data_IF_101437174509
#
_entry.id   IF_101437174509
#
_cell.length_a   1.000
_cell.length_b   1.000
_cell.length_c   1.000
_cell.angle_alpha   90.00
_cell.angle_beta   90.00
_cell.angle_gamma   90.00
#
_symmetry.space_group_name_H-M   'P 1'
#
loop_
_entity.id
_entity.type
_entity.pdbx_description
1 polymer ?
#
# COMPACT_ATOMS: atom_id res chain seq x y z
N UNK A 1 4.00 -13.47 24.66
CA UNK A 1 3.60 -11.70 24.52
C UNK A 1 2.48 -11.74 24.65
N UNK A 2 2.31 -10.88 25.74
CA UNK A 2 1.16 -10.66 26.90
C UNK A 2 1.09 -8.80 26.43
N UNK A 3 -0.03 -8.70 25.95
CA UNK A 3 -0.49 -7.04 25.78
C UNK A 3 -1.33 -6.51 26.76
N UNK A 4 -1.80 -5.34 27.84
CA UNK A 4 -2.94 -5.44 28.56
C UNK A 4 -4.13 -4.58 27.70
N UNK A 5 -5.44 -4.70 28.33
CA UNK A 5 -6.80 -4.00 28.07
C UNK A 5 -6.19 -2.61 27.56
N UNK A 6 -6.48 -2.16 25.86
CA UNK A 6 -6.17 -0.75 26.07
C UNK A 6 -5.02 -0.30 25.18
N UNK A 7 -4.47 -1.59 25.25
CA UNK A 7 -2.59 -1.17 24.60
C UNK A 7 -2.85 -1.34 23.01
N UNK A 8 -1.71 -0.30 22.73
CA UNK A 8 -1.77 -0.41 21.10
C UNK A 8 -0.43 -0.69 21.22
N UNK A 9 -0.17 -1.89 20.52
CA UNK A 9 0.89 -2.62 19.79
C UNK A 9 0.98 -2.47 18.63
N UNK A 10 2.25 -2.01 18.10
CA UNK A 10 3.59 -1.79 16.98
C UNK A 10 3.66 -3.52 16.80
N UNK A 11 3.15 -3.75 15.57
CA UNK A 11 4.29 -5.40 15.29
C UNK A 11 4.95 -4.96 14.05
N UNK A 12 6.25 -5.42 14.27
CA UNK A 12 7.44 -5.08 13.28
C UNK A 12 8.09 -6.81 12.52
N UNK A 13 8.90 -5.73 11.86
CA UNK A 13 9.35 -7.26 11.03
C UNK A 13 9.59 -7.13 9.65
N UNK A 14 10.52 -8.13 9.20
CA UNK A 14 10.52 -8.16 7.79
C UNK A 14 9.37 -8.80 6.49
N UNK A 15 9.30 -8.23 5.77
CA UNK A 15 8.84 -8.81 4.57
C UNK A 15 8.51 -10.55 4.71
N UNK A 16 7.47 -11.45 5.13
CA UNK A 16 7.92 -12.73 5.47
C UNK A 16 7.94 -13.30 6.95
N UNK A 17 8.39 -12.33 7.69
CA UNK A 17 8.55 -12.62 8.92
C UNK A 17 7.60 -13.34 9.60
N UNK A 18 6.44 -13.45 9.36
CA UNK A 18 5.09 -14.30 9.34
C UNK A 18 4.25 -13.21 10.77
N UNK A 19 4.17 -11.65 9.95
CA UNK A 19 3.69 -10.59 10.82
C UNK A 19 1.60 -11.08 10.46
N UNK A 20 1.28 -11.47 9.18
CA UNK A 20 0.20 -11.78 9.01
C UNK A 20 -0.42 -12.64 9.32
N UNK A 21 0.42 -14.20 9.54
CA UNK A 21 0.33 -14.86 9.97
C UNK A 21 0.14 -14.94 11.09
N UNK A 22 0.57 -14.43 12.67
CA UNK A 22 0.42 -14.51 13.62
C UNK A 22 -0.74 -13.68 13.71
N UNK A 23 -1.32 -12.73 13.13
CA UNK A 23 -2.96 -12.06 13.37
C UNK A 23 -3.46 -12.70 12.84
N UNK A 24 -3.47 -13.63 12.32
CA UNK A 24 -4.63 -13.92 11.59
C UNK A 24 -4.56 -15.70 12.68
N UNK A 25 -3.42 -16.00 13.45
CA UNK A 25 -3.86 -17.10 14.83
C UNK A 25 -4.42 -16.16 15.47
N UNK A 26 -4.13 -15.01 15.95
CA UNK A 26 -4.84 -14.05 17.03
C UNK A 26 -6.30 -13.86 16.11
N UNK A 27 -6.26 -13.71 15.26
CA UNK A 27 -8.22 -13.55 14.93
C UNK A 27 -8.29 -14.91 14.78
N UNK A 28 -7.93 -16.03 15.07
CA UNK A 28 -8.89 -17.23 15.17
C UNK A 28 -9.33 -17.69 13.92
N UNK A 29 -8.30 -17.34 13.04
CA UNK A 29 -8.20 -18.18 11.21
C UNK A 29 -7.61 -19.46 11.23
N UNK A 30 -6.94 -19.57 11.94
CA UNK A 30 -5.81 -20.77 11.57
C UNK A 30 -6.01 -21.45 13.44
N UNK A 31 -6.18 -22.72 13.33
CA UNK A 31 -6.40 -23.87 13.87
C UNK A 31 -4.74 -24.41 14.94
N UNK A 32 -4.83 -23.70 16.24
CA UNK A 32 -3.33 -24.04 17.33
C UNK A 32 -4.00 -24.90 18.07
N UNK A 33 -2.75 -25.08 18.95
CA UNK A 33 -3.50 -26.25 20.49
C UNK A 33 -4.01 -24.56 21.04
N UNK A 34 -5.08 -25.12 22.25
CA UNK A 34 -5.96 -24.54 22.85
C UNK A 34 -4.86 -23.44 23.66
N UNK A 35 -3.90 -23.22 24.68
CA UNK A 35 -3.42 -22.22 25.35
C UNK A 35 -2.06 -21.88 23.83
N UNK A 36 -1.88 -22.24 22.88
CA UNK A 36 -0.76 -21.68 22.20
C UNK A 36 -1.41 -19.89 22.12
N UNK A 37 -2.39 -19.77 21.81
CA UNK A 37 -3.25 -18.15 21.93
C UNK A 37 -4.61 -17.97 22.29
N UNK A 38 -4.14 -17.07 23.52
CA UNK A 38 -5.32 -16.38 24.46
C UNK A 38 -5.73 -15.35 24.09
N UNK A 39 -6.95 -15.24 23.84
CA UNK A 39 -7.19 -13.50 23.74
C UNK A 39 -8.32 -13.22 24.50
N UNK A 40 -7.90 -12.27 25.05
CA UNK A 40 -9.48 -12.10 26.18
C UNK A 40 -9.38 -13.56 27.88
N UNK A 41 -8.24 -14.20 27.67
CA UNK A 41 -8.40 -15.17 28.91
C UNK A 41 -8.86 -16.65 27.47
N UNK A 42 -9.46 -16.26 26.77
CA UNK A 42 -10.00 -17.64 25.75
C UNK A 42 -9.39 -17.83 24.75
N UNK A 43 -9.26 -19.60 24.95
CA UNK A 43 -8.16 -19.69 23.02
C UNK A 43 -9.07 -19.19 21.86
N UNK A 44 -8.10 -18.76 20.67
CA UNK A 44 -8.21 -17.79 20.20
C UNK A 44 -9.02 -18.43 19.13
N UNK A 45 -8.79 -20.18 18.18
CA UNK A 45 -9.60 -20.61 17.54
C UNK A 45 -10.91 -21.37 17.83
N UNK A 46 -10.93 -21.56 19.31
CA UNK A 46 -11.93 -22.84 19.64
C UNK A 46 -12.87 -22.06 20.44
N UNK A 47 -12.69 -21.06 20.74
CA UNK A 47 -13.94 -20.23 21.46
C UNK A 47 -14.79 -19.31 20.12
N UNK A 48 -16.20 -19.80 19.72
CA UNK A 48 -16.59 -19.23 18.59
C UNK A 48 -17.30 -17.36 18.99
N UNK A 49 -17.30 -17.41 20.10
CA UNK A 49 -18.03 -16.12 20.94
C UNK A 49 -16.50 -14.63 20.47
N UNK A 50 -15.74 -15.39 20.75
CA UNK A 50 -14.37 -14.16 20.42
C UNK A 50 -14.84 -13.68 18.74
N UNK A 51 -15.34 -14.19 17.96
CA UNK A 51 -15.63 -13.61 16.22
C UNK A 51 -16.17 -12.42 16.57
N UNK A 52 -17.10 -12.19 16.89
CA UNK A 52 -17.86 -10.75 17.31
C UNK A 52 -17.07 -9.94 17.99
N UNK A 53 -15.97 -10.26 19.30
CA UNK A 53 -15.90 -9.61 19.63
C UNK A 53 -13.66 -9.08 19.37
N UNK A 54 -13.81 -9.67 18.13
CA UNK A 54 -11.74 -9.39 17.45
C UNK A 54 -12.29 -8.99 16.05
N UNK A 55 -12.05 -7.91 15.61
CA UNK A 55 -11.83 -6.95 14.33
C UNK A 55 -10.82 -7.60 13.67
N UNK A 56 -10.62 -8.05 12.71
CA UNK A 56 -9.66 -8.50 12.29
C UNK A 56 -9.48 -7.63 10.47
N UNK A 57 -8.89 -6.44 9.99
CA UNK A 57 -8.06 -6.03 9.18
C UNK A 57 -6.71 -6.71 8.40
N UNK A 58 -7.37 -7.42 7.40
CA UNK A 58 -5.71 -7.81 6.73
C UNK A 58 -5.37 -6.99 5.29
N UNK A 59 -4.55 -7.48 4.37
CA UNK A 59 -4.33 -6.87 3.22
C UNK A 59 -4.66 -7.46 2.10
N UNK A 60 -4.47 -8.71 2.12
CA UNK A 60 -4.87 -9.59 1.28
C UNK A 60 -6.68 -9.81 1.50
N UNK A 61 -7.55 -8.91 0.92
CA UNK A 61 -8.81 -9.26 0.29
C UNK A 61 -9.23 -9.45 -0.94
N UNK A 62 -9.12 -11.05 -1.23
CA UNK A 62 -8.92 -11.66 -2.45
C UNK A 62 -10.64 -10.91 -2.84
N UNK A 63 -11.29 -11.14 -4.28
CA UNK A 63 -12.26 -10.54 -4.46
C UNK A 63 -13.57 -11.82 -3.96
N UNK A 64 -13.27 -12.77 -3.11
CA UNK A 64 -14.15 -12.96 -2.55
C UNK A 64 -15.05 -12.62 -1.48
N UNK A 65 -15.89 -11.69 -2.19
CA UNK A 65 -17.40 -11.55 -1.41
C UNK A 65 -17.56 -11.86 0.39
N UNK A 66 -17.47 -11.16 0.76
CA UNK A 66 -17.59 -10.76 2.20
C UNK A 66 -19.11 -11.10 2.54
N UNK A 67 -19.51 -12.96 2.03
CA UNK A 67 -20.93 -12.83 2.37
C UNK A 67 -21.57 -12.31 3.98
N UNK A 68 -22.84 -11.43 3.60
CA UNK A 68 -23.28 -11.81 4.73
C UNK A 68 -24.81 -12.52 4.98
N UNK A 69 -24.31 -13.75 5.37
CA UNK A 69 -25.43 -14.70 5.47
C UNK A 69 -25.55 -15.03 3.75
N UNK A 70 -26.67 -15.78 4.19
CA UNK A 70 -27.46 -17.17 2.38
C UNK A 70 -26.61 -15.94 1.47
N UNK A 71 -25.49 -16.45 0.73
CA UNK A 71 -25.49 -16.45 -0.32
C UNK A 71 -25.75 -15.67 -1.79
N UNK A 72 -25.97 -14.16 -1.14
CA UNK A 72 -26.27 -13.16 -2.26
C UNK A 72 -25.01 -12.77 -2.46
N UNK A 73 -23.86 -12.85 -3.62
CA UNK A 73 -22.47 -12.09 -4.10
C UNK A 73 -22.80 -10.38 -3.89
N UNK A 74 -21.92 -9.56 -3.11
CA UNK A 74 -21.93 -8.40 -2.84
C UNK A 74 -21.89 -7.23 -4.14
N UNK A 75 -21.41 -7.65 -5.25
CA UNK A 75 -21.70 -6.83 -6.26
C UNK A 75 -22.33 -6.03 -6.61
N UNK A 76 -24.10 -6.82 -6.19
CA UNK A 76 -25.19 -5.21 -6.51
C UNK A 76 -25.16 -4.88 -5.36
N UNK A 77 -25.00 -4.75 -4.65
CA UNK A 77 -25.89 -3.77 -3.14
C UNK A 77 -25.03 -2.32 -3.20
N UNK A 78 -26.39 -1.67 -2.94
CA UNK A 78 -25.79 -0.02 -2.33
C UNK A 78 -25.23 -0.47 -0.89
N UNK A 79 -24.22 0.63 -0.64
CA UNK A 79 -23.65 0.86 0.18
C UNK A 79 -24.63 1.24 1.62
N UNK A 80 -25.42 1.82 1.04
CA UNK A 80 -26.52 2.06 2.33
C UNK A 80 -27.09 1.15 2.68
N UNK A 81 -27.60 -0.18 2.48
CA UNK A 81 -28.08 -1.77 2.70
C UNK A 81 -26.89 -2.40 3.35
N UNK A 82 -25.54 -2.10 3.34
CA UNK A 82 -24.53 -2.74 3.57
C UNK A 82 -24.56 -2.29 5.34
N UNK A 83 -24.16 -0.83 5.65
CA UNK A 83 -24.44 0.02 6.35
C UNK A 83 -25.62 -0.59 7.53
N UNK A 84 -26.82 -0.51 6.79
CA UNK A 84 -27.96 -0.48 7.67
C UNK A 84 -28.03 -2.16 8.09
N UNK A 85 -27.11 -3.52 7.16
CA UNK A 85 -27.30 -4.86 7.79
C UNK A 85 -26.15 -4.68 8.96
N UNK A 86 -25.09 -3.98 8.63
CA UNK A 86 -24.00 -3.99 10.05
C UNK A 86 -24.24 -2.88 11.49
N UNK A 87 -25.29 -2.02 11.22
CA UNK A 87 -25.29 -1.19 12.03
C UNK A 87 -26.68 -1.88 12.98
N UNK A 88 -27.44 -2.95 12.85
CA UNK A 88 -28.30 -3.56 12.98
C UNK A 88 -27.61 -3.70 15.35
N UNK A 89 -28.02 -3.00 16.15
CA UNK A 89 -27.70 -3.37 17.48
C UNK A 89 -26.79 -2.28 17.87
N UNK A 90 -26.34 -1.21 17.05
CA UNK A 90 -25.12 -0.13 17.15
C UNK A 90 -25.54 1.01 17.51
N UNK A 91 -25.35 2.08 18.43
CA UNK A 91 -25.51 2.97 17.93
C UNK A 91 -24.96 4.09 16.82
N UNK A 92 -26.42 4.81 16.50
CA UNK A 92 -26.33 5.69 15.36
C UNK A 92 -25.65 6.74 15.29
N UNK A 93 -24.92 6.99 16.62
CA UNK A 93 -23.88 8.37 16.67
C UNK A 93 -22.31 7.66 16.01
N UNK A 94 -22.12 6.77 16.66
CA UNK A 94 -20.72 6.18 16.39
C UNK A 94 -20.92 5.60 14.37
N UNK A 95 -21.68 5.20 14.41
CA UNK A 95 -22.11 4.99 12.64
C UNK A 95 -21.94 6.02 11.76
N UNK A 96 -22.64 7.32 12.28
CA UNK A 96 -22.46 8.82 11.56
C UNK A 96 -20.90 9.35 11.77
N UNK A 97 -20.25 9.07 12.75
CA UNK A 97 -18.90 9.25 12.94
C UNK A 97 -18.10 8.89 12.38
N UNK A 98 -18.20 7.38 12.16
CA UNK A 98 -17.17 6.70 11.01
C UNK A 98 -17.78 6.58 9.67
N UNK A 99 -18.99 6.61 9.11
CA UNK A 99 -19.18 7.38 7.67
C UNK A 99 -18.20 8.83 7.20
N UNK A 100 -18.39 9.71 8.43
CA UNK A 100 -18.44 10.80 8.04
C UNK A 100 -16.46 11.25 7.96
N UNK A 101 -15.94 10.58 9.16
CA UNK A 101 -14.21 10.18 8.65
C UNK A 101 -13.65 9.01 7.74
N UNK A 102 -14.52 8.47 7.33
CA UNK A 102 -14.31 7.33 6.10
C UNK A 102 -13.94 8.10 4.93
N UNK A 103 -15.08 9.13 4.85
CA UNK A 103 -15.81 10.21 3.76
C UNK A 103 -16.91 8.83 2.60
N UNK A 104 -17.55 8.19 3.81
CA UNK A 104 -17.99 7.50 2.18
C UNK A 104 -19.55 7.66 2.22
N UNK A 105 -20.13 7.78 0.73
CA UNK A 105 -21.54 7.97 0.36
C UNK A 105 -21.78 6.63 0.26
N UNK A 106 -23.29 7.01 1.15
CA UNK A 106 -24.48 5.71 1.14
C UNK A 106 -24.62 5.39 -0.46
N UNK A 107 -24.43 6.43 -1.32
CA UNK A 107 -25.40 5.88 -2.80
C UNK A 107 -24.13 5.24 -3.58
N UNK A 108 -23.09 4.89 -2.92
CA UNK A 108 -22.12 4.21 -3.76
C UNK A 108 -22.70 2.48 -3.70
N UNK A 109 -21.77 2.40 -4.96
CA UNK A 109 -22.18 0.71 -5.58
C UNK A 109 -21.08 0.31 -5.49
N UNK A 110 -20.29 -0.91 -4.90
CA UNK A 110 -19.58 -1.70 -4.60
C UNK A 110 -18.95 -2.32 -6.10
N UNK A 111 -19.53 -2.25 -7.62
CA UNK A 111 -19.11 -2.55 -8.30
C UNK A 111 -18.44 -1.46 -8.66
N UNK A 112 -19.15 0.06 -8.51
CA UNK A 112 -18.07 1.42 -9.39
C UNK A 112 -17.63 2.09 -9.12
N UNK A 113 -17.24 1.72 -7.34
CA UNK A 113 -16.42 2.42 -6.52
C UNK A 113 -14.68 2.01 -7.03
N UNK A 114 -13.55 2.78 -7.02
CA UNK A 114 -12.49 2.79 -6.71
C UNK A 114 -12.23 1.60 -5.77
N UNK A 115 -10.71 1.12 -5.95
CA UNK A 115 -10.75 -0.23 -5.01
C UNK A 115 -10.01 0.73 -3.58
N UNK A 116 -9.58 2.41 -3.35
CA UNK A 116 -9.97 2.59 -2.15
C UNK A 116 -10.66 3.29 -1.53
N UNK A 117 -12.15 3.58 -2.63
CA UNK A 117 -13.60 3.86 -2.13
C UNK A 117 -13.74 2.36 -1.47
N UNK A 118 -13.80 1.30 -1.46
CA UNK A 118 -13.93 0.00 -1.36
C UNK A 118 -13.34 -0.39 0.04
N UNK A 119 -11.88 -0.07 -0.31
CA UNK A 119 -11.37 -0.16 1.56
C UNK A 119 -11.72 0.88 2.29
N UNK A 120 -12.46 1.79 2.20
CA UNK A 120 -13.32 2.49 3.54
C UNK A 120 -14.40 2.09 3.77
N UNK A 121 -15.07 1.06 2.92
CA UNK A 121 -16.51 1.02 2.68
C UNK A 121 -16.28 0.38 3.76
N UNK A 122 -14.99 -1.60 3.83
CA UNK A 122 -14.52 -2.41 3.91
C UNK A 122 -14.33 -2.31 5.54
N UNK A 123 -13.45 -1.08 5.88
CA UNK A 123 -12.66 -0.82 7.22
C UNK A 123 -13.71 0.02 7.97
N UNK A 124 -15.18 0.85 7.45
CA UNK A 124 -16.49 1.04 8.03
C UNK A 124 -17.13 -0.06 8.71
N UNK A 125 -17.26 -1.43 7.73
CA UNK A 125 -17.90 -2.39 8.08
C UNK A 125 -17.11 -3.24 9.14
N UNK A 126 -15.91 -3.01 9.20
CA UNK A 126 -15.64 -3.91 10.74
C UNK A 126 -15.30 -3.10 11.54
N UNK A 127 -15.40 -1.25 11.46
CA UNK A 127 -15.35 -0.73 12.93
C UNK A 127 -17.04 -0.75 13.28
N UNK A 128 -18.06 -0.56 12.29
CA UNK A 128 -18.97 0.04 13.01
C UNK A 128 -19.48 -0.91 14.38
N UNK A 129 -19.10 -2.00 14.29
CA UNK A 129 -19.15 -3.03 15.46
C UNK A 129 -18.27 -2.81 16.30
N UNK A 130 -18.57 -2.59 17.86
CA UNK A 130 -17.68 -2.65 19.08
C UNK A 130 -16.95 -3.55 18.56
N UNK A 131 -16.01 -3.40 18.97
CA UNK A 131 -14.68 -4.63 18.91
C UNK A 131 -14.09 -4.95 20.60
N UNK A 132 -13.19 -5.56 21.23
CA UNK A 132 -12.20 -5.51 22.59
C UNK A 132 -10.81 -5.49 22.04
N UNK A 133 -10.62 -6.23 20.65
CA UNK A 133 -9.01 -6.62 20.25
C UNK A 133 -9.76 -6.38 18.43
N UNK A 134 -8.70 -5.15 18.08
CA UNK A 134 -8.39 -4.83 16.92
C UNK A 134 -7.14 -5.18 15.88
N UNK A 135 -6.96 -5.91 15.01
CA UNK A 135 -5.80 -6.46 14.60
C UNK A 135 -5.91 -5.83 12.91
N UNK A 136 -4.94 -4.79 12.38
CA UNK A 136 -4.51 -4.01 12.03
C UNK A 136 -3.36 -4.67 10.81
N UNK A 137 -3.65 -5.19 9.49
CA UNK A 137 -2.33 -5.30 8.96
C UNK A 137 -2.43 -4.47 7.66
N UNK A 138 -1.67 -3.25 7.30
CA UNK A 138 -1.30 -2.46 5.98
C UNK A 138 -2.60 -1.82 6.06
N UNK A 139 -3.30 -1.54 6.69
CA UNK A 139 -5.23 -1.22 5.95
C UNK A 139 -5.41 0.42 6.02
N UNK A 140 -3.48 1.47 5.96
CA UNK A 140 -3.84 2.56 5.63
C UNK A 140 -3.34 2.80 4.64
N UNK A 141 -2.58 2.03 3.57
CA UNK A 141 -1.74 1.87 2.49
C UNK A 141 -2.81 2.56 1.22
N UNK A 142 -4.00 2.72 1.35
CA UNK A 142 -4.71 2.80 0.55
C UNK A 142 -6.07 4.46 1.23
N UNK A 143 -5.40 4.76 2.16
CA UNK A 143 -6.07 5.92 2.83
C UNK A 143 -4.86 7.60 2.43
N UNK A 144 -5.93 8.53 2.33
CA UNK A 144 -5.20 10.03 1.80
C UNK A 144 -4.71 10.39 3.35
N UNK A 145 -3.94 11.17 3.48
CA UNK A 145 -2.85 11.61 4.38
C UNK A 145 -3.92 12.09 5.66
N UNK A 146 -4.70 12.68 5.47
CA UNK A 146 -6.06 12.96 6.15
C UNK A 146 -7.14 12.17 6.70
N UNK A 147 -7.67 11.10 6.16
CA UNK A 147 -8.30 10.12 6.71
C UNK A 147 -7.68 9.33 7.29
N UNK A 148 -6.57 9.00 7.22
CA UNK A 148 -5.13 8.02 7.74
C UNK A 148 -5.02 8.86 9.27
N UNK A 149 -4.69 9.93 9.17
CA UNK A 149 -4.64 10.55 10.50
C UNK A 149 -5.87 10.76 11.10
N UNK A 150 -7.36 10.59 11.15
CA UNK A 150 -8.89 10.72 11.52
C UNK A 150 -8.50 9.49 11.85
N UNK A 151 -8.45 8.30 11.36
CA UNK A 151 -8.69 6.96 11.14
C UNK A 151 -7.45 6.52 12.66
N UNK A 152 -6.47 7.40 12.76
CA UNK A 152 -5.26 6.70 13.92
C UNK A 152 -6.04 7.66 15.07
N UNK A 153 -6.48 8.90 14.55
CA UNK A 153 -6.78 9.65 16.23
C UNK A 153 -8.14 8.60 17.21
N UNK A 154 -9.59 8.26 16.10
CA UNK A 154 -10.19 7.48 16.48
C UNK A 154 -10.12 6.26 17.27
N UNK A 155 -8.77 5.65 16.55
CA UNK A 155 -8.22 4.46 16.94
C UNK A 155 -7.55 4.44 18.85
N UNK A 156 -6.92 5.81 18.84
CA UNK A 156 -6.45 6.22 19.77
C UNK A 156 -7.59 6.10 20.86
N UNK A 157 -8.72 7.01 20.64
CA UNK A 157 -9.96 7.02 20.86
C UNK A 157 -10.05 6.00 21.89
N UNK A 158 -10.55 4.83 21.06
CA UNK A 158 -11.62 3.84 21.41
C UNK A 158 -10.75 2.83 22.58
N UNK A 159 -8.93 2.73 22.45
CA UNK A 159 -7.78 2.33 22.95
C UNK A 159 -8.26 3.08 24.01
N UNK A 160 -8.19 4.32 24.35
CA UNK A 160 -8.06 5.10 25.76
C UNK A 160 -9.15 4.88 26.77
N UNK A 161 -10.62 4.96 25.77
CA UNK A 161 -11.90 5.04 26.35
C UNK A 161 -12.61 4.28 26.85
N UNK A 162 -12.54 3.04 25.80
CA UNK A 162 -13.13 1.69 25.61
C UNK A 162 -11.85 0.39 26.20
N UNK A 163 -10.93 0.79 26.54
CA UNK A 163 -10.21 -0.35 26.92
C UNK A 163 -9.62 -1.19 25.35
N UNK A 164 -10.09 -0.82 24.52
CA UNK A 164 -9.47 -1.58 23.18
C UNK A 164 -8.17 -1.93 22.69
N UNK A 165 -7.94 -3.31 22.89
CA UNK A 165 -5.90 -3.56 22.91
C UNK A 165 -6.40 -3.50 21.06
N UNK A 166 -5.07 -3.16 20.69
CA UNK A 166 -5.36 -2.62 18.88
C UNK A 166 -3.66 -3.17 18.97
N UNK A 167 -3.61 -4.28 17.91
CA UNK A 167 -2.20 -4.84 16.96
C UNK A 167 -2.42 -4.11 16.12
N UNK A 168 -1.18 -2.90 15.50
CA UNK A 168 -0.97 -2.79 14.03
C UNK A 168 0.88 -2.60 13.60
N UNK A 169 0.43 -3.61 12.29
CA UNK A 169 1.17 -4.00 11.63
C UNK A 169 1.42 -2.63 10.57
N UNK A 170 2.59 -2.12 10.22
CA UNK A 170 2.31 -1.23 9.41
C UNK A 170 3.81 -0.65 8.97
N UNK A 171 4.27 -0.36 7.48
CA UNK A 171 5.60 0.17 7.39
C UNK A 171 5.69 1.34 7.19
N UNK A 172 4.09 1.85 7.27
CA UNK A 172 4.82 4.11 7.22
C UNK A 172 4.68 4.21 8.93
N UNK A 173 5.53 4.56 8.92
CA UNK A 173 6.08 5.45 10.60
C UNK A 173 5.01 7.02 10.91
N UNK A 174 4.93 7.40 9.78
CA UNK A 174 4.70 8.58 9.65
C UNK A 174 3.39 9.05 10.55
N UNK A 175 3.70 10.23 11.20
CA UNK A 175 2.69 10.53 12.08
C UNK A 175 1.82 9.78 13.20
N UNK A 176 2.67 8.40 13.66
CA UNK A 176 2.95 7.39 14.77
C UNK A 176 3.50 7.72 16.07
N UNK A 177 4.01 8.76 16.24
CA UNK A 177 4.99 9.24 17.53
C UNK A 177 4.04 9.86 18.27
N UNK A 178 4.26 9.01 19.72
CA UNK A 178 3.70 8.89 20.68
C UNK A 178 2.14 7.65 20.86
N UNK A 179 1.85 7.27 19.17
CA UNK A 179 0.79 6.44 19.52
C UNK A 179 0.72 4.99 19.95
N UNK A 180 2.05 4.52 19.68
CA UNK A 180 2.26 3.25 20.14
C UNK A 180 2.12 3.17 21.45
N UNK A 181 1.67 2.06 22.44
CA UNK A 181 2.36 1.83 23.74
C UNK A 181 3.03 0.58 23.52
N UNK A 182 3.24 0.09 23.06
CA UNK A 182 3.99 -1.53 23.00
C UNK A 182 4.42 -1.61 21.37
N UNK A 183 5.75 -1.77 21.43
CA UNK A 183 6.64 -2.69 20.31
C UNK A 183 7.16 -4.08 20.26
N UNK A 184 6.54 -4.47 19.21
CA UNK A 184 6.88 -6.18 19.38
C UNK A 184 7.81 -6.77 17.86
N UNK A 185 8.62 -7.15 17.75
CA UNK A 185 9.61 -7.61 16.33
C UNK A 185 9.56 -8.99 16.16
N UNK A 186 9.11 -8.80 14.89
CA UNK A 186 8.85 -10.24 14.76
C UNK A 186 10.27 -10.71 13.64
N UNK A 187 11.22 -11.85 13.96
CA UNK A 187 11.77 -12.02 13.00
C UNK A 187 12.05 -13.63 12.48
N UNK A 188 12.23 -13.62 11.55
CA UNK A 188 12.57 -15.41 11.01
C UNK A 188 11.20 -16.44 11.89
N UNK A 189 9.84 -15.52 11.80
CA UNK A 189 9.16 -16.67 12.92
C UNK A 189 8.78 -16.54 14.15
N UNK A 190 10.18 -16.04 14.28
CA UNK A 190 10.45 -16.19 16.33
C UNK A 190 10.08 -14.52 16.55
N UNK A 191 9.47 -14.15 17.60
CA UNK A 191 9.15 -13.15 18.22
C UNK A 191 10.28 -12.95 19.40
N UNK A 192 11.24 -12.12 18.51
CA UNK A 192 12.57 -11.23 19.30
C UNK A 192 12.75 -10.66 20.44
N UNK A 193 11.43 -9.42 20.55
CA UNK A 193 11.43 -8.93 22.01
C UNK A 193 9.71 -8.00 21.71
N UNK A 194 8.78 -7.71 22.95
CA UNK A 194 7.88 -7.04 22.79
C UNK A 194 7.81 -6.40 24.50
N UNK A 195 7.95 -5.33 24.11
CA UNK A 195 7.78 -4.16 25.58
C UNK A 195 6.99 -3.05 25.32
N UNK A 196 7.04 -2.35 26.41
CA UNK A 196 6.49 -0.90 26.59
C UNK A 196 7.65 0.08 25.70
N UNK A 197 6.95 0.99 24.96
CA UNK A 197 7.64 2.19 23.86
C UNK A 197 8.53 2.96 24.75
N UNK A 198 8.13 3.11 26.00
CA UNK A 198 9.13 4.18 27.16
C UNK A 198 10.06 3.49 27.50
N UNK A 199 10.24 2.30 27.62
CA UNK A 199 11.38 1.45 28.00
C UNK A 199 12.19 1.26 26.62
N UNK A 200 11.71 1.31 25.44
CA UNK A 200 12.93 1.60 23.96
C UNK A 200 13.47 2.76 23.62
N UNK A 201 12.34 4.01 23.99
CA UNK A 201 12.63 5.33 23.75
C UNK A 201 13.57 6.01 24.23
N UNK A 202 13.63 5.38 25.47
CA UNK A 202 14.44 6.14 26.68
C UNK A 202 16.08 5.81 26.34
N UNK A 203 16.48 4.91 25.81
CA UNK A 203 17.89 4.97 24.95
C UNK A 203 17.91 5.71 23.64
N UNK A 204 17.36 6.61 23.22
CA UNK A 204 17.17 6.94 21.77
C UNK A 204 17.53 8.51 21.73
N UNK A 205 18.61 8.89 21.92
CA UNK A 205 18.88 10.42 21.36
C UNK A 205 18.91 9.93 20.02
N UNK A 206 18.01 11.05 19.73
CA UNK A 206 17.33 11.24 18.11
C UNK A 206 18.84 12.54 17.81
N UNK A 207 19.70 12.18 16.95
CA UNK A 207 20.48 13.53 16.50
C UNK A 207 19.77 14.41 15.86
N UNK A 208 20.06 15.59 16.25
CA UNK A 208 19.09 16.45 15.38
C UNK A 208 18.94 17.48 14.27
N UNK A 209 20.35 16.25 13.38
CA UNK A 209 20.09 16.26 11.90
C UNK A 209 19.31 15.28 11.42
N UNK A 210 19.16 13.92 12.04
CA UNK A 210 17.48 12.79 11.58
C UNK A 210 16.41 14.39 12.11
N UNK A 211 16.08 14.60 12.90
CA UNK A 211 15.01 15.40 13.30
C UNK A 211 14.73 16.76 12.11
N UNK A 212 15.78 17.27 11.67
CA UNK A 212 15.91 17.78 10.61
C UNK A 212 15.73 17.74 9.01
N UNK A 213 15.61 16.19 9.18
CA UNK A 213 15.36 15.65 7.50
C UNK A 213 13.12 15.33 7.65
N UNK A 214 12.91 15.51 9.15
CA UNK A 214 11.36 15.25 9.04
C UNK A 214 11.29 13.88 9.77
N UNK A 215 12.33 12.71 10.39
CA UNK A 215 12.32 11.71 11.17
C UNK A 215 11.59 11.93 12.50
N UNK A 216 10.34 11.11 12.69
CA UNK A 216 9.96 11.07 13.85
C UNK A 216 11.33 10.26 15.00
N UNK A 217 10.40 10.55 16.53
CA UNK A 217 11.75 9.33 17.42
C UNK A 217 11.14 8.06 16.92
N UNK A 218 10.03 7.42 16.87
CA UNK A 218 9.67 6.13 16.80
C UNK A 218 10.21 5.80 15.23
N UNK A 219 10.43 6.05 13.85
CA UNK A 219 11.39 5.94 12.79
C UNK A 219 12.51 5.61 12.98
N UNK A 220 13.36 6.64 13.60
CA UNK A 220 14.56 6.60 14.11
C UNK A 220 14.67 5.11 15.31
N UNK A 221 14.35 5.01 16.00
CA UNK A 221 14.27 3.99 17.29
C UNK A 221 14.10 2.43 15.91
N UNK A 222 12.62 2.61 15.49
CA UNK A 222 12.54 1.52 14.67
C UNK A 222 13.97 0.97 13.29
N UNK A 223 14.23 2.10 13.09
CA UNK A 223 15.90 1.77 11.57
C UNK A 223 16.94 1.00 12.21
N UNK A 224 17.18 2.40 13.61
CA UNK A 224 18.68 1.43 14.47
C UNK A 224 17.74 -0.26 14.80
N UNK A 225 17.53 -0.24 15.22
CA UNK A 225 16.73 -1.33 15.69
C UNK A 225 16.45 -2.74 14.54
N UNK A 226 16.03 -2.16 13.19
CA UNK A 226 16.71 -2.95 11.91
C UNK A 226 18.01 -2.87 11.56
N UNK A 227 18.81 -2.45 11.89
CA UNK A 227 19.90 -1.92 11.14
C UNK A 227 20.86 -2.99 12.12
N UNK A 228 20.60 -2.81 13.16
CA UNK A 228 21.21 -3.85 14.40
C UNK A 228 21.48 -5.29 14.21
N UNK A 229 19.84 -5.15 13.66
CA UNK A 229 19.41 -6.96 12.90
C UNK A 229 19.71 -7.18 11.93
N UNK A 230 20.22 -6.20 11.04
CA UNK A 230 20.42 -6.64 9.28
C UNK A 230 21.77 -5.66 9.10
N UNK A 231 22.93 -5.84 9.48
CA UNK A 231 24.18 -5.18 9.06
C UNK A 231 23.97 -4.87 7.32
N UNK A 232 23.52 -5.64 6.52
CA UNK A 232 24.17 -5.63 5.04
C UNK A 232 23.17 -4.47 5.01
N UNK A 233 21.81 -3.66 5.12
CA UNK A 233 21.52 -2.99 4.78
C UNK A 233 22.37 -1.45 5.09
N UNK A 234 23.06 -1.37 6.50
CA UNK A 234 23.67 -0.09 6.91
C UNK A 234 24.89 0.47 5.51
N UNK A 235 25.38 -0.86 4.86
CA UNK A 235 26.70 -0.52 3.79
C UNK A 235 25.76 -0.34 2.81
N UNK A 236 24.56 -0.45 2.42
CA UNK A 236 23.99 0.15 1.59
C UNK A 236 23.31 1.98 1.36
N UNK A 237 22.74 1.80 2.58
CA UNK A 237 22.56 3.69 2.68
C UNK A 237 23.66 4.47 2.87
N UNK A 238 25.16 4.04 3.09
CA UNK A 238 26.44 4.34 3.44
C UNK A 238 27.06 4.84 1.98
N UNK A 239 26.64 3.88 0.83
CA UNK A 239 27.19 4.14 -0.41
C UNK A 239 26.89 5.26 -1.19
N UNK A 240 27.69 6.16 -1.22
CA UNK A 240 27.15 7.07 -2.02
C UNK A 240 27.38 6.86 -3.35
N UNK A 241 26.02 7.16 -4.34
CA UNK A 241 26.01 6.35 -5.36
C UNK A 241 26.95 7.09 -6.39
N UNK A 242 27.93 6.22 -7.35
CA UNK A 242 28.78 5.78 -7.84
C UNK A 242 28.31 5.43 -9.27
N UNK A 243 27.09 5.36 -9.65
CA UNK A 243 26.95 5.75 -10.87
C UNK A 243 26.60 6.78 -11.70
N UNK A 244 28.05 6.83 -12.64
CA UNK A 244 27.32 7.81 -13.87
C UNK A 244 26.56 7.13 -14.44
N UNK A 245 25.33 7.66 -14.52
CA UNK A 245 24.33 7.44 -15.55
C UNK A 245 24.89 7.81 -17.10
N UNK A 246 25.08 6.96 -18.01
CA UNK A 246 25.08 7.52 -19.40
C UNK A 246 24.79 8.70 -19.35
N UNK A 247 25.49 9.77 -19.95
CA UNK A 247 25.03 10.82 -20.69
C UNK A 247 24.10 10.74 -21.81
N UNK A 248 22.67 10.38 -21.79
CA UNK A 248 21.32 10.66 -22.40
C UNK A 248 21.89 12.14 -22.79
N UNK A 249 21.96 12.73 -24.31
CA UNK A 249 21.85 13.93 -24.78
C UNK A 249 20.52 14.26 -24.98
N UNK A 250 19.71 14.95 -23.69
CA UNK A 250 18.65 15.49 -23.52
C UNK A 250 18.54 17.08 -24.62
N UNK A 251 17.49 16.63 -25.47
CA UNK A 251 17.08 17.85 -26.31
C UNK A 251 16.66 19.12 -25.27
N UNK A 252 17.31 19.98 -25.57
CA UNK A 252 17.37 21.39 -24.40
C UNK A 252 15.77 21.40 -24.12
N UNK A 253 15.49 22.11 -23.39
CA UNK A 253 14.16 22.40 -22.23
C UNK A 253 13.64 21.64 -21.01
N UNK A 254 12.77 22.42 -20.31
CA UNK A 254 12.21 21.51 -19.18
C UNK A 254 12.16 19.64 -19.11
N UNK A 255 12.03 19.44 -18.06
CA UNK A 255 11.82 18.03 -17.94
C UNK A 255 10.90 17.22 -17.78
N UNK A 256 9.51 18.07 -17.88
CA UNK A 256 7.87 18.01 -17.97
C UNK A 256 7.48 19.52 -18.57
N UNK A 257 7.15 19.47 -19.71
CA UNK A 257 6.14 20.46 -19.76
C UNK A 257 4.75 19.63 -20.11
N UNK A 258 3.41 20.70 -19.31
CA UNK A 258 2.01 20.41 -19.97
C UNK A 258 1.68 21.52 -19.93
N UNK A 259 0.59 21.15 -21.08
CA UNK A 259 0.27 22.95 -21.62
C UNK A 259 -1.69 21.80 -21.86
N UNK A 260 -2.44 22.64 -20.37
CA UNK A 260 -3.89 22.81 -20.80
C UNK A 260 -4.04 21.79 -21.11
N UNK A 261 -4.03 20.25 -20.13
CA UNK A 261 -4.05 19.25 -20.36
C UNK A 261 -5.88 18.80 -19.70
N UNK A 262 -6.76 18.97 -20.45
CA UNK A 262 -7.81 18.28 -20.04
C UNK A 262 -8.30 17.01 -20.55
N UNK A 263 -8.43 15.72 -19.29
CA UNK A 263 -8.60 14.62 -19.67
C UNK A 263 -9.75 13.59 -19.10
N UNK A 264 -10.47 12.83 -19.39
CA UNK A 264 -11.78 12.10 -19.03
C UNK A 264 -11.47 10.57 -19.21
N UNK A 265 -11.99 9.55 -18.36
CA UNK A 265 -12.22 8.30 -18.92
C UNK A 265 -13.49 8.06 -19.85
N UNK A 266 -13.05 7.29 -21.05
CA UNK A 266 -14.61 6.52 -21.29
C UNK A 266 -15.59 6.31 -20.98
N UNK A 267 -16.69 7.17 -20.98
CA UNK A 267 -17.57 7.04 -19.89
C UNK A 267 -17.72 7.34 -18.52
N UNK A 268 -17.12 7.93 -18.03
CA UNK A 268 -16.93 8.99 -17.34
C UNK A 268 -17.75 10.18 -17.39
N UNK A 269 -18.92 10.39 -16.06
CA UNK A 269 -19.55 11.85 -16.16
C UNK A 269 -18.89 13.29 -16.10
N UNK A 270 -17.94 13.29 -16.34
CA UNK A 270 -17.14 14.41 -15.59
C UNK A 270 -15.34 13.96 -16.03
N UNK A 271 -14.92 14.76 -16.72
CA UNK A 271 -13.16 15.16 -17.00
C UNK A 271 -12.52 14.69 -15.76
N UNK A 272 -11.59 13.78 -15.32
CA UNK A 272 -10.81 13.52 -14.44
C UNK A 272 -9.72 14.86 -14.26
N UNK A 273 -9.04 15.55 -15.27
CA UNK A 273 -8.26 16.39 -15.28
C UNK A 273 -8.85 17.83 -16.50
N UNK A 274 -8.69 19.02 -15.41
CA UNK A 274 -9.16 19.75 -16.32
C UNK A 274 -8.39 21.42 -16.19
N UNK A 275 -8.28 21.27 -17.60
CA UNK A 275 -6.94 22.57 -17.92
C UNK A 275 -5.88 22.65 -17.08
N UNK A 276 -4.73 21.27 -16.71
CA UNK A 276 -4.18 21.27 -15.82
C UNK A 276 -2.56 22.29 -16.94
N UNK A 277 -1.76 22.99 -16.12
CA UNK A 277 -0.50 23.35 -17.03
C UNK A 277 0.52 23.56 -15.92
N UNK A 278 1.64 23.37 -16.27
CA UNK A 278 2.75 23.11 -15.65
C UNK A 278 4.08 22.89 -16.19
N UNK A 279 5.28 23.33 -16.00
CA UNK A 279 7.01 22.86 -16.21
C UNK A 279 7.77 22.49 -15.02
N UNK A 280 8.20 21.69 -15.08
CA UNK A 280 9.06 21.44 -14.30
C UNK A 280 10.55 20.84 -14.99
N UNK A 281 11.94 21.37 -14.21
CA UNK A 281 12.76 21.74 -14.67
C UNK A 281 13.11 20.79 -14.71
N UNK A 282 14.98 20.09 -14.85
CA UNK A 282 15.42 19.04 -14.58
C UNK A 282 16.40 18.99 -13.54
N UNK A 283 16.56 17.90 -13.23
CA UNK A 283 16.98 17.61 -11.54
C UNK A 283 15.88 18.39 -10.47
N UNK A 284 14.73 18.68 -10.87
CA UNK A 284 13.94 19.14 -9.87
C UNK A 284 13.20 17.78 -9.39
N UNK A 285 13.15 17.86 -7.94
CA UNK A 285 12.30 16.73 -7.25
C UNK A 285 11.15 17.09 -6.75
N UNK A 286 10.03 16.96 -7.38
CA UNK A 286 8.54 17.80 -7.32
C UNK A 286 7.87 16.17 -6.60
N UNK A 287 6.98 16.56 -5.58
CA UNK A 287 6.39 15.67 -4.84
C UNK A 287 4.39 16.19 -5.20
N UNK A 288 3.73 15.25 -5.66
CA UNK A 288 2.45 15.40 -6.48
C UNK A 288 1.76 14.96 -5.21
N UNK A 289 0.94 15.94 -4.73
CA UNK A 289 -0.07 15.66 -3.70
C UNK A 289 -1.44 16.32 -4.30
N UNK A 290 -2.39 15.66 -3.45
CA UNK A 290 -3.52 15.52 -3.21
C UNK A 290 -4.67 14.31 -3.37
N UNK A 291 -5.68 14.61 -3.13
CA UNK A 291 -6.80 13.99 -2.70
C UNK A 291 -7.20 12.31 -2.82
N UNK A 292 -7.47 11.42 -2.49
CA UNK A 292 -7.85 10.37 -3.16
C UNK A 292 -8.72 10.64 -4.22
N UNK A 293 -8.45 9.96 -5.72
CA UNK A 293 -9.39 10.06 -6.81
C UNK A 293 -9.32 11.52 -7.48
N UNK A 294 -8.26 12.33 -7.02
CA UNK A 294 -7.96 13.77 -7.46
C UNK A 294 -7.03 13.77 -9.07
N UNK A 295 -6.70 12.66 -9.45
CA UNK A 295 -6.45 12.21 -11.20
C UNK A 295 -4.99 11.94 -10.79
N UNK A 296 -4.29 12.03 -9.55
CA UNK A 296 -2.80 11.86 -9.50
C UNK A 296 -1.96 11.16 -9.71
N UNK A 297 -2.97 9.70 -10.06
CA UNK A 297 -2.30 7.87 -10.94
C UNK A 297 -2.40 8.46 -12.45
N UNK A 298 -3.72 9.15 -12.81
CA UNK A 298 -4.09 9.48 -14.39
C UNK A 298 -3.01 10.37 -14.72
N UNK A 299 -3.03 11.19 -13.94
CA UNK A 299 -1.65 12.04 -14.43
C UNK A 299 -0.15 11.62 -14.67
N UNK A 300 -0.01 10.54 -13.84
CA UNK A 300 1.54 9.54 -14.18
C UNK A 300 1.52 8.75 -15.10
N UNK A 301 0.01 8.21 -15.47
CA UNK A 301 -0.09 7.26 -16.81
C UNK A 301 0.10 8.09 -17.65
N UNK A 302 -0.77 9.66 -17.70
CA UNK A 302 -0.35 10.19 -19.27
C UNK A 302 0.98 10.75 -19.57
N UNK A 303 1.77 11.36 -18.19
CA UNK A 303 3.55 11.70 -18.28
C UNK A 303 4.13 10.28 -18.98
N UNK A 304 3.53 9.42 -18.39
CA UNK A 304 3.92 8.15 -19.06
C UNK A 304 3.88 7.46 -20.16
N UNK A 305 3.07 8.38 -20.83
CA UNK A 305 2.50 7.75 -22.72
C UNK A 305 1.74 6.61 -22.51
N UNK A 306 1.02 6.26 -21.39
CA UNK A 306 0.21 4.82 -21.42
C UNK A 306 -1.20 5.52 -21.95
N UNK A 307 -2.03 6.39 -21.99
CA UNK A 307 -2.68 6.94 -23.14
C UNK A 307 -2.47 7.92 -23.85
N UNK A 308 -3.20 8.23 -25.07
CA UNK A 308 -3.21 8.67 -26.37
C UNK A 308 -3.87 9.89 -25.55
N UNK A 309 -2.83 11.23 -26.45
CA UNK A 309 -3.61 12.37 -25.82
C UNK A 309 -3.20 13.13 -27.10
N UNK A 310 -3.87 14.65 -27.03
CA UNK A 310 -3.29 15.41 -28.51
C UNK A 310 -1.73 15.96 -28.47
N UNK A 311 -1.49 16.21 -29.75
CA UNK A 311 0.15 16.35 -29.78
C UNK A 311 0.53 17.69 -29.25
N UNK A 312 1.45 17.86 -28.01
CA UNK A 312 1.45 19.42 -27.61
C UNK A 312 0.83 19.54 -26.63
N UNK A 313 0.28 18.35 -25.99
CA UNK A 313 -0.04 18.98 -24.55
C UNK A 313 0.47 18.45 -23.33
N UNK A 314 1.56 17.42 -23.54
CA UNK A 314 2.37 16.77 -23.01
C UNK A 314 3.52 15.92 -23.10
N UNK A 315 4.91 16.94 -23.25
CA UNK A 315 6.00 16.97 -23.17
C UNK A 315 7.04 16.34 -22.27
N UNK A 316 7.96 15.24 -22.29
CA UNK A 316 8.92 14.73 -21.24
C UNK A 316 9.96 14.83 -21.94
N UNK A 317 11.18 15.71 -21.52
CA UNK A 317 12.43 15.72 -22.32
C UNK A 317 12.21 16.30 -23.01
N UNK A 318 11.25 17.48 -23.71
CA UNK A 318 11.33 18.01 -25.34
C UNK A 318 10.65 16.71 -26.33
N UNK A 319 10.72 15.24 -25.67
CA UNK A 319 9.42 14.21 -26.19
C UNK A 319 8.14 14.25 -26.00
N UNK A 320 7.23 14.16 -27.20
CA UNK A 320 5.78 13.85 -26.93
C UNK A 320 5.58 12.67 -26.43
N UNK A 321 5.17 13.07 -25.07
CA UNK A 321 4.71 11.58 -24.30
C UNK A 321 4.06 10.41 -24.96
N UNK A 322 3.53 10.44 -25.69
CA UNK A 322 2.47 9.39 -26.20
C UNK A 322 2.92 9.35 -27.75
N UNK A 323 3.16 9.95 -28.68
CA UNK A 323 3.54 9.88 -30.17
C UNK A 323 5.12 9.50 -30.30
N UNK A 324 5.94 9.65 -29.31
CA UNK A 324 7.38 9.70 -29.44
C UNK A 324 7.93 8.22 -29.18
N UNK A 325 7.92 7.51 -30.13
CA UNK A 325 8.54 5.94 -29.06
C UNK A 325 9.92 5.96 -28.62
N UNK A 326 10.74 6.91 -28.73
CA UNK A 326 12.06 6.62 -27.74
C UNK A 326 12.03 7.23 -26.31
N UNK A 327 10.97 7.96 -26.07
CA UNK A 327 10.66 7.90 -24.98
C UNK A 327 10.37 7.24 -23.56
N UNK A 328 9.67 5.77 -24.19
CA UNK A 328 10.15 4.79 -23.30
C UNK A 328 10.93 4.06 -22.90
N UNK A 329 12.30 4.43 -23.84
CA UNK A 329 13.58 3.93 -23.41
C UNK A 329 14.32 4.76 -22.01
N UNK A 330 13.60 6.31 -22.26
CA UNK A 330 14.20 7.24 -21.44
C UNK A 330 13.23 7.73 -20.21
N UNK A 331 11.87 7.08 -20.22
CA UNK A 331 11.29 7.25 -19.10
C UNK A 331 11.06 5.88 -18.68
N UNK A 332 10.79 5.84 -17.37
CA UNK A 332 10.15 4.38 -16.36
C UNK A 332 9.35 4.79 -15.57
N UNK A 333 8.06 4.53 -16.15
CA UNK A 333 6.83 5.04 -14.83
C UNK A 333 6.66 3.18 -13.78
N UNK A 334 6.75 3.59 -12.69
CA UNK A 334 6.57 2.49 -11.35
C UNK A 334 5.43 2.71 -10.61
N UNK A 335 4.42 2.65 -11.38
CA UNK A 335 2.89 2.46 -11.45
C UNK A 335 2.84 0.95 -9.96
N UNK A 336 1.32 1.20 -9.05
CA UNK A 336 1.06 0.07 -8.61
C UNK A 336 0.34 -1.10 -9.72
N UNK A 337 0.01 -0.62 -10.89
CA UNK A 337 -0.80 -1.50 -11.74
C UNK A 337 -0.03 -2.89 -11.99
N UNK A 338 1.16 -3.70 -11.38
CA UNK A 338 1.47 -4.86 -11.79
C UNK A 338 0.44 -6.01 -11.86
N UNK A 339 -0.48 -5.82 -12.91
CA UNK A 339 -1.48 -6.65 -13.18
C UNK A 339 -0.70 -8.11 -13.50
N UNK A 340 -0.68 -9.00 -12.73
CA UNK A 340 -0.88 -10.46 -13.36
C UNK A 340 -1.63 -10.69 -14.76
N UNK A 341 -1.47 -9.19 -15.26
CA UNK A 341 -2.50 -9.58 -16.70
C UNK A 341 -0.93 -10.84 -18.06
N UNK A 342 -1.63 -12.30 -17.78
CA UNK A 342 -1.11 -13.06 -18.61
C UNK A 342 -1.20 -12.38 -20.21
N UNK A 343 -0.17 -12.62 -20.73
CA UNK A 343 -0.13 -12.17 -22.35
C UNK A 343 -1.49 -13.39 -22.73
N UNK A 344 -2.51 -13.35 -23.11
CA UNK A 344 -3.25 -14.79 -23.45
C UNK A 344 -3.33 -14.64 -25.16
N UNK A 345 -1.93 -15.08 -25.46
CA UNK A 345 -2.51 -15.68 -27.16
C UNK A 345 -3.37 -16.80 -26.88
N UNK A 346 -4.32 -16.60 -27.83
CA UNK A 346 -5.54 -17.80 -28.37
C UNK A 346 -5.72 -19.07 -27.87
N UNK A 347 -7.14 -19.25 -27.26
CA UNK A 347 -7.23 -20.44 -26.53
C UNK A 347 -7.17 -20.80 -24.89
N UNK A 348 -6.91 -19.26 -24.17
CA UNK A 348 -7.25 -19.87 -22.96
C UNK A 348 -6.31 -20.68 -22.50
N UNK A 349 -4.81 -20.39 -22.47
CA UNK A 349 -3.92 -21.27 -21.43
C UNK A 349 -2.94 -20.17 -21.49
N UNK A 350 -2.70 -19.97 -19.91
CA UNK A 350 -1.81 -18.49 -19.50
C UNK A 350 -0.39 -18.89 -19.88
N UNK A 351 0.38 -18.46 -20.38
CA UNK A 351 1.90 -18.77 -20.50
C UNK A 351 2.37 -18.35 -19.42
N UNK A 352 2.67 -19.41 -18.56
CA UNK A 352 3.04 -19.14 -17.03
C UNK A 352 4.52 -19.99 -17.36
N UNK A 353 5.35 -18.78 -17.52
CA UNK A 353 7.37 -19.08 -17.53
C UNK A 353 7.69 -18.17 -16.13
N UNK A 354 8.43 -18.55 -15.27
CA UNK A 354 9.26 -18.41 -14.39
C UNK A 354 10.58 -18.06 -14.60
N UNK A 355 10.69 -16.85 -15.22
CA UNK A 355 11.97 -16.18 -15.49
C UNK A 355 12.80 -15.51 -14.60
N UNK A 356 14.05 -16.58 -14.02
CA UNK A 356 14.90 -15.74 -12.99
C UNK A 356 15.46 -14.50 -13.34
N UNK A 357 15.32 -13.50 -12.07
CA UNK A 357 15.49 -12.21 -12.08
C UNK A 357 16.93 -12.52 -12.81
N UNK A 358 17.96 -13.22 -12.53
CA UNK A 358 19.04 -13.03 -13.13
C UNK A 358 19.41 -13.17 -14.88
N UNK A 359 18.25 -13.81 -14.97
CA UNK A 359 18.32 -13.91 -16.79
C UNK A 359 17.85 -12.63 -17.51
N UNK A 360 16.85 -12.10 -16.93
CA UNK A 360 16.37 -10.43 -17.21
C UNK A 360 17.47 -9.81 -16.90
N UNK A 361 18.03 -9.31 -16.28
CA UNK A 361 19.46 -8.42 -15.58
C UNK A 361 20.40 -8.77 -16.67
N UNK A 362 21.13 -10.36 -17.20
CA UNK A 362 21.41 -10.14 -17.71
C UNK A 362 21.34 -9.56 -19.75
N UNK A 363 20.12 -10.06 -19.80
CA UNK A 363 19.79 -9.67 -21.38
C UNK A 363 19.42 -8.14 -21.09
N UNK A 364 19.03 -7.42 -20.46
CA UNK A 364 19.12 -6.14 -20.51
C UNK A 364 20.39 -5.38 -20.00
N UNK A 365 21.31 -5.85 -20.08
CA UNK A 365 22.87 -5.55 -19.95
C UNK A 365 23.36 -5.80 -21.26
N UNK A 366 23.16 -7.05 -22.25
CA UNK A 366 23.00 -7.45 -23.19
C UNK A 366 22.44 -6.05 -24.20
N UNK A 367 21.31 -6.24 -24.41
CA UNK A 367 21.13 -4.81 -25.14
C UNK A 367 21.75 -3.62 -25.23
N UNK A 368 22.31 -3.65 -24.28
CA UNK A 368 23.00 -2.42 -24.20
C UNK A 368 24.36 -2.23 -24.72
N UNK A 369 24.62 -3.56 -25.25
CA UNK A 369 25.88 -3.81 -25.94
C UNK A 369 25.54 -3.72 -27.48
N UNK A 370 24.18 -4.39 -27.88
CA UNK A 370 24.10 -4.40 -28.95
C UNK A 370 23.35 -3.27 -29.86
N UNK A 371 24.03 -2.22 -29.60
CA UNK A 371 24.07 -0.85 -30.97
C UNK A 371 25.12 -1.11 -31.49
N UNK A 372 26.06 -2.27 -31.95
CA UNK A 372 26.82 -2.27 -33.14
C UNK A 372 26.47 -3.79 -33.91
N UNK A 373 25.79 -3.36 -35.46
CA UNK A 373 26.49 -4.49 -36.69
C UNK A 373 25.56 -6.02 -36.31
N UNK A 374 24.96 -6.40 -36.99
CA UNK A 374 25.19 -7.54 -37.76
C UNK A 374 23.55 -8.31 -38.30
N UNK A 375 23.60 -8.28 -39.35
CA UNK A 375 22.64 -9.07 -40.15
C UNK A 375 22.24 -10.47 -39.89
N UNK A 376 21.13 -11.14 -39.25
CA UNK A 376 20.88 -12.38 -38.51
C UNK A 376 20.54 -13.15 -40.50
N UNK A 377 21.27 -13.88 -40.73
CA UNK A 377 20.87 -14.76 -41.98
C UNK A 377 20.65 -16.16 -41.17
N UNK A 378 19.04 -16.88 -41.16
CA UNK A 378 18.53 -17.59 -40.80
C UNK A 378 19.13 -18.75 -41.58
N UNK A 379 20.12 -19.34 -41.40
CA UNK A 379 20.19 -20.97 -42.07
C UNK A 379 19.87 -22.15 -41.17
N UNK A 380 18.59 -22.88 -41.43
CA UNK A 380 18.18 -24.00 -40.90
C UNK A 380 19.39 -25.09 -41.42
N UNK A 381 19.33 -26.07 -40.65
CA UNK A 381 19.12 -27.62 -40.33
C UNK A 381 19.10 -28.28 -39.02
N UNK A 382 19.19 -30.14 -39.09
CA UNK A 382 17.32 -30.54 -38.29
C UNK A 382 18.45 -30.89 -37.38
N UNK A 383 17.19 -31.60 -37.00
CA UNK A 383 16.92 -32.92 -36.47
C UNK A 383 17.95 -34.45 -36.14
N UNK A 384 18.97 -34.68 -35.26
CA UNK A 384 18.39 -35.65 -34.66
C UNK A 384 18.88 -35.85 -33.43
#
# INVERSE_FOLDING_TARGET
MALPRGARCMLLGANGAGKSTLMSVIGGRHLVEEESAMVLGRPAFHDTSLASRVALLTGNWTHTVSFVGHNVPYQAMEVSRLIASHSVGVDPERVRRLVQLLEVDEKWNLTTVSDGQRRRVQILCKLIKPCEVLLLDEITTDLDLLARQDLLQFLREESEERGVCTIYCTHIFDGLDGWPTHIAYLSGGEMVFCKPIEMAVDLLEVPEEMRLRGWGRLFCAVQRMLLEQMPRYGTLISATPTASCGDVVPKGGPAIAVHDLSWGYTGAKSAALHSVSFELERGVRCLLVGANGAGKTTLLKLLGGKHMLPRGTVDVLGYSAFHDTELNTLTSLLSGDWTRQVACVGNGVPFQADFSMGFMVGSFVEVRMMTLTTLLVLSRTPLF
#
